data_IF_935801391511
#
_entry.id   IF_935801391511
#
_cell.length_a   1.000
_cell.length_b   1.000
_cell.length_c   1.000
_cell.angle_alpha   90.00
_cell.angle_beta   90.00
_cell.angle_gamma   90.00
#
_symmetry.space_group_name_H-M   'P 1'
#
loop_
_entity.id
_entity.type
_entity.pdbx_description
1 polymer ?
#
# COMPACT_ATOMS: atom_id res chain seq x y z
N UNK A 1 -19.04 14.86 8.26
CA UNK A 1 -18.20 15.26 7.53
C UNK A 1 -17.84 16.71 7.32
N UNK A 2 -16.74 17.41 7.29
CA UNK A 2 -16.77 18.51 6.96
C UNK A 2 -17.07 19.10 5.40
N UNK A 3 -17.77 20.43 5.46
CA UNK A 3 -17.38 21.24 3.92
C UNK A 3 -16.06 20.94 3.38
N UNK A 4 -15.93 20.80 1.83
CA UNK A 4 -14.90 20.83 1.43
C UNK A 4 -14.34 22.42 1.61
N UNK A 5 -12.74 22.32 0.90
CA UNK A 5 -12.26 23.60 1.44
C UNK A 5 -12.86 24.24 -0.02
N UNK A 6 -13.41 25.48 -0.38
CA UNK A 6 -13.60 26.34 -1.91
C UNK A 6 -11.75 26.63 -2.14
N UNK A 7 -11.30 26.60 -1.39
CA UNK A 7 -9.92 26.79 -2.01
C UNK A 7 -9.20 25.74 -2.57
N UNK A 8 -9.52 24.43 -2.73
CA UNK A 8 -8.86 23.43 -3.22
C UNK A 8 -9.30 22.81 -4.32
N UNK A 9 -8.08 23.02 -4.95
CA UNK A 9 -8.67 22.76 -6.88
C UNK A 9 -9.82 21.31 -6.58
N UNK A 10 -9.48 20.68 -5.82
CA UNK A 10 -10.22 19.22 -5.94
C UNK A 10 -11.52 19.39 -4.70
N UNK A 11 -11.56 20.13 -3.99
CA UNK A 11 -12.54 20.36 -3.04
C UNK A 11 -12.49 19.56 -1.79
N UNK A 12 -11.42 19.29 -2.05
CA UNK A 12 -11.23 18.15 -0.09
C UNK A 12 -11.15 18.88 0.73
N UNK A 13 -11.17 18.76 1.88
CA UNK A 13 -11.34 19.11 3.43
C UNK A 13 -9.83 18.93 4.00
N UNK A 14 -9.28 19.78 4.39
CA UNK A 14 -8.10 19.72 5.38
C UNK A 14 -8.04 18.04 5.76
N UNK A 15 -8.79 17.76 6.39
CA UNK A 15 -9.23 16.08 7.46
C UNK A 15 -8.71 15.50 5.85
N UNK A 16 -9.53 15.43 4.95
CA UNK A 16 -9.14 14.24 4.13
C UNK A 16 -7.86 14.17 3.41
N UNK A 17 -7.83 15.68 3.19
CA UNK A 17 -5.96 15.85 2.68
C UNK A 17 -5.22 15.12 3.73
N UNK A 18 -4.96 15.13 4.74
CA UNK A 18 -4.26 15.13 5.67
C UNK A 18 -4.30 13.02 5.90
N UNK A 19 -5.63 12.60 5.89
CA UNK A 19 -6.04 11.27 5.75
C UNK A 19 -5.54 10.57 4.51
N UNK A 20 -5.68 11.11 3.41
CA UNK A 20 -4.74 10.73 2.43
C UNK A 20 -3.21 10.55 2.17
N UNK A 21 -2.95 11.80 2.46
CA UNK A 21 -1.52 11.97 3.21
C UNK A 21 -0.73 11.11 3.83
N UNK A 22 -0.86 10.65 4.87
CA UNK A 22 -1.41 9.33 5.70
C UNK A 22 -1.20 7.84 4.96
N UNK A 23 -2.35 7.46 4.38
CA UNK A 23 -2.61 6.64 3.64
C UNK A 23 -0.74 6.41 2.83
N UNK A 24 -1.04 7.27 2.24
CA UNK A 24 0.07 7.10 1.15
C UNK A 24 1.63 7.26 1.62
N UNK A 25 2.25 7.62 2.95
CA UNK A 25 3.37 8.10 3.75
C UNK A 25 3.20 6.56 4.48
N UNK A 26 2.59 5.73 4.95
CA UNK A 26 2.29 4.89 5.32
C UNK A 26 2.36 3.02 4.29
N UNK A 27 2.16 3.41 3.32
CA UNK A 27 1.55 2.11 2.67
C UNK A 27 2.52 1.00 1.89
N UNK A 28 3.29 1.94 2.09
CA UNK A 28 5.12 0.91 2.05
C UNK A 28 5.43 0.23 2.67
N UNK A 29 5.03 0.98 4.18
CA UNK A 29 5.57 0.11 5.39
C UNK A 29 4.10 -0.84 5.58
N UNK A 30 3.46 -0.29 5.62
CA UNK A 30 2.12 -1.42 5.48
C UNK A 30 1.99 -2.55 5.08
N UNK A 31 2.46 -2.87 4.31
CA UNK A 31 2.32 -3.74 2.64
C UNK A 31 2.36 -5.01 3.30
N UNK A 32 2.23 -6.10 4.31
CA UNK A 32 2.88 -6.79 4.78
C UNK A 32 0.73 -6.93 4.87
N UNK A 33 0.34 -5.55 5.57
CA UNK A 33 -1.10 -6.02 5.92
C UNK A 33 -2.31 -5.52 4.58
N UNK A 34 -1.77 -5.39 3.60
CA UNK A 34 -2.31 -5.41 2.50
C UNK A 34 -2.05 -6.55 1.31
N UNK A 35 -0.89 -6.43 1.59
CA UNK A 35 -0.06 -7.88 0.59
C UNK A 35 0.22 -8.96 1.10
N UNK A 36 -0.36 -9.95 1.94
CA UNK A 36 0.26 -10.86 3.45
C UNK A 36 0.86 -12.20 2.80
N UNK A 37 1.05 -12.44 1.29
CA UNK A 37 1.59 -13.56 0.86
C UNK A 37 2.86 -12.97 -0.59
N UNK A 38 3.38 -14.08 -0.70
CA UNK A 38 4.77 -13.99 -1.84
C UNK A 38 3.86 -13.67 -3.17
N UNK A 39 2.40 -14.15 -3.12
CA UNK A 39 1.89 -14.25 -4.39
C UNK A 39 1.12 -12.95 -4.58
N UNK A 40 1.06 -12.09 -3.45
CA UNK A 40 0.42 -10.98 -3.59
C UNK A 40 1.49 -10.21 -4.35
N UNK A 41 2.30 -9.88 -4.70
CA UNK A 41 3.12 -9.27 -5.00
C UNK A 41 3.46 -9.63 -6.25
N UNK A 42 3.30 -10.48 -6.75
CA UNK A 42 3.47 -11.20 -8.12
C UNK A 42 1.96 -10.02 -8.99
N UNK A 43 1.50 -9.91 -7.97
CA UNK A 43 0.09 -8.71 -8.71
C UNK A 43 0.76 -7.25 -9.65
N UNK A 44 2.17 -7.04 -8.63
CA UNK A 44 1.92 -5.16 -8.97
C UNK A 44 3.26 -5.34 -9.98
N UNK A 45 2.25 -5.14 -10.87
CA UNK A 45 2.70 -5.60 -12.30
C UNK A 45 2.30 -4.81 -13.82
N UNK A 46 2.96 -3.66 -14.06
CA UNK A 46 2.29 -3.14 -15.46
C UNK A 46 1.76 -3.32 -16.10
N UNK A 47 0.51 -2.87 -16.26
CA UNK A 47 -0.62 -3.98 -17.21
C UNK A 47 -1.88 -4.54 -16.67
N UNK A 48 -1.66 -4.79 -15.49
CA UNK A 48 -2.35 -5.87 -14.05
C UNK A 48 -3.60 -5.38 -14.00
N UNK A 49 -4.06 -3.89 -13.60
CA UNK A 49 -4.57 -3.60 -13.22
C UNK A 49 -4.24 -2.85 -11.75
N UNK A 50 -3.46 -3.34 -11.37
CA UNK A 50 -2.84 -3.29 -9.62
C UNK A 50 -2.01 -2.00 -10.07
N UNK A 51 -2.16 -1.22 -8.90
CA UNK A 51 -1.13 -0.27 -8.77
C UNK A 51 0.45 -0.67 -8.66
N UNK A 52 1.36 -0.28 -9.17
CA UNK A 52 2.51 -0.16 -9.04
C UNK A 52 3.30 0.99 -8.14
N UNK A 53 2.34 1.93 -8.02
CA UNK A 53 3.32 2.96 -6.98
C UNK A 53 2.23 3.88 -5.97
N UNK A 54 3.01 4.09 -5.35
CA UNK A 54 2.41 4.97 -4.01
C UNK A 54 2.10 6.40 -4.77
N UNK A 55 1.08 6.73 -5.39
CA UNK A 55 0.85 8.50 -6.31
C UNK A 55 -0.88 8.72 -5.93
N UNK A 56 -1.93 9.28 -6.17
CA UNK A 56 -3.02 9.65 -5.86
C UNK A 56 -3.38 10.09 -7.11
N UNK A 57 -4.63 10.43 -7.77
CA UNK A 57 -5.27 11.55 -8.35
C UNK A 57 -6.56 11.39 -8.38
N UNK A 58 -7.30 11.82 -9.15
CA UNK A 58 -8.75 12.05 -9.66
C UNK A 58 -8.87 11.21 -10.14
N UNK A 59 -9.97 9.79 -10.01
CA UNK A 59 -9.99 9.31 -11.35
C UNK A 59 -9.26 8.51 -11.88
N UNK A 60 -7.81 8.18 -11.21
CA UNK A 60 -7.11 7.77 -11.90
C UNK A 60 -6.57 6.16 -11.43
N UNK A 61 -7.16 5.05 -12.42
CA UNK A 61 -6.80 3.80 -12.03
C UNK A 61 -5.35 3.00 -12.18
N UNK A 62 -4.59 3.58 -12.26
CA UNK A 62 -3.24 3.32 -12.29
C UNK A 62 -1.89 3.83 -11.29
N UNK A 63 -2.67 3.94 -10.01
CA UNK A 63 -2.00 4.94 -9.21
C UNK A 63 -2.48 4.02 -7.36
N UNK A 64 -1.74 4.09 -7.01
CA UNK A 64 -2.29 3.37 -5.63
C UNK A 64 -3.42 3.95 -4.92
N UNK A 65 -3.57 5.46 -5.00
CA UNK A 65 -4.97 5.81 -4.63
C UNK A 65 -5.59 6.61 -5.01
N UNK A 66 -6.94 6.49 -5.39
CA UNK A 66 -7.75 7.15 -6.98
C UNK A 66 -9.14 7.70 -5.92
N UNK A 67 -8.86 8.99 -5.57
CA UNK A 67 -9.91 10.18 -5.22
C UNK A 67 -10.99 10.28 -6.49
N UNK A 68 -12.10 9.41 -5.97
CA UNK A 68 -13.63 9.74 -6.56
C UNK A 68 -14.41 10.17 -5.66
N UNK A 69 -15.61 10.53 -6.64
CA UNK A 69 -16.95 11.28 -6.23
C UNK A 69 -16.85 12.92 -6.07
N UNK A 70 -18.06 13.57 -6.06
CA UNK A 70 -17.89 15.35 -5.35
C UNK A 70 -18.55 15.45 -4.25
N UNK A 71 -18.47 16.47 -3.69
CA UNK A 71 -19.06 16.39 -2.44
C UNK A 71 -19.36 15.40 -1.12
N UNK A 72 -20.80 15.09 -0.79
CA UNK A 72 -20.82 14.39 0.21
C UNK A 72 -20.06 13.47 -0.32
N UNK A 73 -20.13 12.45 -1.41
CA UNK A 73 -19.65 11.53 -2.17
C UNK A 73 -18.20 11.25 -2.72
N UNK A 74 -17.93 12.30 -2.31
CA UNK A 74 -15.89 12.06 -2.29
C UNK A 74 -15.94 11.14 -1.56
N UNK A 75 -14.40 10.30 -1.99
CA UNK A 75 -14.30 8.85 -1.12
C UNK A 75 -12.70 9.30 -1.86
N UNK A 76 -11.62 8.33 -0.97
CA UNK A 76 -10.13 7.59 -1.41
C UNK A 76 -10.51 6.20 -1.58
N UNK A 77 -10.27 5.24 -2.94
CA UNK A 77 -10.44 4.12 -2.98
C UNK A 77 -8.20 3.57 -2.88
N UNK A 78 -8.75 3.09 -2.32
CA UNK A 78 -6.94 2.17 -1.74
C UNK A 78 -6.84 1.24 -3.08
N UNK A 79 -6.09 0.74 -3.88
CA UNK A 79 -5.94 0.12 -4.67
C UNK A 79 -5.12 -0.82 -4.50
N UNK A 80 -4.30 -0.85 -3.49
CA UNK A 80 -3.02 -1.59 -3.11
C UNK A 80 -3.69 -3.05 -2.58
N UNK A 81 -4.49 -2.96 -1.25
CA UNK A 81 -5.02 -4.52 -0.80
C UNK A 81 -5.19 -5.27 -2.17
N UNK A 82 -5.08 -6.78 -2.30
CA UNK A 82 -5.40 -7.51 -3.11
C UNK A 82 -6.50 -8.43 -2.70
N UNK A 83 -7.15 -9.59 -3.63
CA UNK A 83 -8.35 -10.19 -3.06
C UNK A 83 -7.79 -11.31 -1.98
N UNK A 84 -6.40 -11.10 -1.78
CA UNK A 84 -6.06 -12.51 -0.63
C UNK A 84 -5.56 -11.53 0.36
N UNK A 85 -5.65 -10.16 0.51
CA UNK A 85 -5.62 -9.41 1.66
C UNK A 85 -6.74 -10.25 2.88
N UNK A 86 -6.47 -10.22 4.50
CA UNK A 86 -7.08 -10.66 5.52
C UNK A 86 -7.87 -9.01 5.56
N UNK A 87 -9.41 -8.80 5.18
CA UNK A 87 -9.92 -7.56 4.87
C UNK A 87 -9.78 -6.57 6.42
N UNK A 88 -9.88 -7.49 8.15
CA UNK A 88 -9.65 -6.70 9.27
C UNK A 88 -8.07 -6.30 9.20
N UNK A 89 -6.99 -6.90 9.05
CA UNK A 89 -5.83 -6.07 8.63
C UNK A 89 -5.66 -4.84 7.97
N UNK A 90 -6.52 -5.15 6.33
CA UNK A 90 -6.62 -4.01 5.25
C UNK A 90 -7.24 -2.88 5.92
N UNK A 91 -8.48 -3.02 6.70
CA UNK A 91 -8.89 -1.67 7.49
C UNK A 91 -8.76 -1.47 8.18
N UNK A 92 -7.43 -2.06 9.05
CA UNK A 92 -6.86 -1.42 10.26
C UNK A 92 -5.98 -0.89 10.03
N UNK A 93 -4.76 -1.32 8.84
CA UNK A 93 -4.00 -0.06 8.08
C UNK A 93 -4.47 0.94 7.50
N UNK A 94 -5.73 0.91 6.55
CA UNK A 94 -5.92 2.04 6.28
C UNK A 94 -6.77 3.14 7.52
N UNK A 95 -7.39 2.77 8.17
CA UNK A 95 -7.42 3.66 9.41
C UNK A 95 -6.35 4.19 10.16
N UNK A 96 -5.68 3.26 10.59
CA UNK A 96 -4.44 3.40 10.97
C UNK A 96 -3.31 4.39 10.70
N UNK A 97 -3.26 4.25 8.98
CA UNK A 97 -2.39 5.10 7.95
C UNK A 97 -2.92 6.84 7.97
N UNK A 98 -4.17 6.68 7.76
CA UNK A 98 -5.22 7.87 8.11
C UNK A 98 -5.27 8.27 9.15
N UNK A 99 -5.34 7.90 9.92
CA UNK A 99 -5.41 8.63 11.80
C UNK A 99 -3.78 8.88 11.82
N UNK A 100 -2.90 8.24 11.39
CA UNK A 100 -1.44 8.88 11.56
C UNK A 100 -1.15 10.20 10.72
N UNK A 101 -1.58 10.32 8.98
CA UNK A 101 -1.98 11.26 8.70
C UNK A 101 -2.38 12.82 9.25
N UNK A 102 -3.55 12.43 10.17
CA UNK A 102 -4.32 13.41 10.75
C UNK A 102 -3.44 13.81 11.79
N UNK A 103 -3.09 13.13 12.50
CA UNK A 103 -2.34 13.59 13.75
C UNK A 103 -0.70 14.12 13.82
N UNK A 104 -0.27 13.68 12.63
CA UNK A 104 0.96 14.25 11.99
C UNK A 104 0.86 15.28 11.05
N UNK A 105 -0.27 16.29 10.57
CA UNK A 105 -0.50 16.75 9.53
C UNK A 105 -0.29 16.82 8.21
N UNK A 106 -0.45 15.39 7.96
CA UNK A 106 1.11 14.95 6.94
C UNK A 106 -0.16 15.65 5.01
N UNK A 107 0.56 16.30 4.47
CA UNK A 107 -0.13 16.60 3.55
C UNK A 107 0.23 15.55 2.24
N UNK A 108 -0.36 15.42 1.25
CA UNK A 108 -0.02 14.15 0.32
C UNK A 108 0.63 14.93 -1.01
N UNK A 109 1.57 14.54 -1.58
CA UNK A 109 2.60 15.17 -2.72
C UNK A 109 1.08 15.57 -3.52
N UNK A 110 1.51 16.35 -4.74
CA UNK A 110 0.60 16.89 -6.21
C UNK A 110 0.13 15.31 -6.78
N UNK A 111 -1.18 15.77 -7.75
CA UNK A 111 -1.65 14.85 -7.53
C UNK A 111 -0.76 14.43 -9.20
N UNK A 112 -0.59 13.05 -9.49
CA UNK A 112 -0.08 12.74 -10.41
C UNK A 112 -1.05 12.20 -11.67
N UNK A 113 -1.39 13.51 -12.90
CA UNK A 113 -1.72 13.00 -13.86
C UNK A 113 -0.97 12.94 -15.00
N UNK A 114 -1.36 11.26 -15.31
CA UNK A 114 -0.89 10.26 -16.42
C UNK A 114 -0.57 9.27 -15.97
N UNK A 115 0.02 7.94 -16.76
CA UNK A 115 0.46 6.75 -16.43
C UNK A 115 0.67 6.11 -15.60
N UNK A 116 0.58 5.79 -13.86
CA UNK A 116 1.17 5.83 -13.03
C UNK A 116 2.09 4.47 -13.28
N UNK A 117 2.04 3.70 -14.06
CA UNK A 117 3.00 2.80 -14.52
C UNK A 117 4.42 2.89 -15.00
N UNK A 118 4.18 4.40 -15.59
CA UNK A 118 5.22 5.07 -16.21
C UNK A 118 6.36 6.10 -15.57
N UNK A 119 5.21 6.06 -14.28
CA UNK A 119 6.15 7.71 -14.02
C UNK A 119 7.01 7.42 -13.05
N UNK A 120 8.08 8.14 -13.00
CA UNK A 120 9.51 7.95 -12.63
C UNK A 120 9.62 8.77 -11.45
N UNK A 121 8.84 9.67 -10.67
CA UNK A 121 8.60 10.13 -9.57
C UNK A 121 8.15 9.32 -8.62
N UNK A 122 7.28 8.52 -8.75
CA UNK A 122 6.50 8.12 -7.82
C UNK A 122 7.00 6.95 -6.88
N UNK A 123 7.25 6.70 -5.96
CA UNK A 123 7.35 6.03 -5.01
C UNK A 123 7.10 4.65 -5.31
N UNK A 124 7.46 3.23 -5.40
CA UNK A 124 7.18 2.31 -5.70
C UNK A 124 6.42 1.28 -4.41
N UNK A 125 5.29 0.57 -4.59
CA UNK A 125 4.98 -0.78 -3.70
C UNK A 125 5.81 -1.30 -4.04
N UNK A 126 6.73 -2.14 -2.59
CA UNK A 126 7.05 -3.54 -2.56
C UNK A 126 7.37 -4.50 -3.73
N UNK A 127 8.54 -4.63 -4.11
CA UNK A 127 8.24 -5.29 -5.39
C UNK A 127 8.18 -7.01 -5.13
N UNK A 128 8.81 -7.45 -3.81
CA UNK A 128 8.21 -8.90 -3.13
C UNK A 128 8.31 -8.78 -1.52
N UNK A 129 7.90 -9.68 -1.44
CA UNK A 129 7.43 -10.24 0.10
C UNK A 129 8.95 -9.66 1.30
N UNK A 130 9.82 -10.56 0.82
CA UNK A 130 10.91 -9.93 1.36
C UNK A 130 11.28 -8.38 2.07
N UNK A 131 11.35 -7.45 0.40
CA UNK A 131 11.61 -5.97 0.50
C UNK A 131 9.95 -5.89 1.74
N UNK A 132 9.12 -6.45 1.43
CA UNK A 132 7.74 -5.33 2.95
C UNK A 132 8.03 -6.24 4.07
N UNK A 133 8.47 -6.92 3.96
CA UNK A 133 8.77 -7.73 5.57
C UNK A 133 10.24 -7.08 6.14
N UNK A 134 11.04 -6.03 4.85
CA UNK A 134 12.10 -5.48 5.59
C UNK A 134 11.61 -4.03 5.69
N UNK A 135 11.11 -3.81 5.21
CA UNK A 135 9.97 -2.25 5.12
C UNK A 135 9.08 -2.56 6.81
N UNK A 136 8.58 -3.76 7.05
CA UNK A 136 7.53 -3.33 8.18
C UNK A 136 8.59 -3.45 9.76
N UNK A 137 9.68 -4.32 9.25
CA UNK A 137 10.36 -4.62 9.92
C UNK A 137 10.95 -3.68 10.98
N UNK A 138 12.05 -2.95 10.17
CA UNK A 138 12.15 -1.42 10.14
C UNK A 138 11.52 -0.44 10.49
N UNK A 139 10.23 -0.62 10.62
CA UNK A 139 8.87 1.04 10.40
C UNK A 139 8.70 1.40 12.02
N UNK A 140 9.23 2.16 12.23
CA UNK A 140 9.23 3.41 13.65
C UNK A 140 7.10 3.38 13.61
N UNK A 141 6.74 3.98 12.89
CA UNK A 141 5.58 4.08 12.07
C UNK A 141 4.51 2.49 12.24
N UNK A 142 5.06 1.99 12.46
CA UNK A 142 4.03 0.66 12.21
C UNK A 142 4.28 0.15 13.77
N UNK A 143 5.66 0.62 14.93
CA UNK A 143 5.03 0.26 16.14
C UNK A 143 4.41 1.33 16.62
N UNK A 144 4.69 2.62 16.48
CA UNK A 144 3.69 3.81 16.48
C UNK A 144 2.06 3.51 16.42
N UNK A 145 1.55 2.82 15.37
CA UNK A 145 0.33 2.94 14.99
C UNK A 145 -0.42 1.05 15.40
N UNK A 146 0.54 0.28 16.10
CA UNK A 146 0.16 -0.93 16.66
C UNK A 146 0.35 -1.53 17.54
N UNK A 147 1.55 -0.66 17.83
CA UNK A 147 2.67 -1.56 19.26
C UNK A 147 3.20 -2.41 18.65
N UNK A 148 4.39 -2.42 19.44
CA UNK A 148 5.57 -3.71 19.58
C UNK A 148 4.96 -5.04 19.60
N UNK A 149 3.67 -5.44 20.43
CA UNK A 149 3.47 -6.94 20.67
C UNK A 149 2.96 -7.01 18.97
N UNK A 150 1.84 -6.31 18.42
CA UNK A 150 1.22 -6.31 17.04
C UNK A 150 2.50 -6.48 15.94
N UNK A 151 3.69 -5.41 16.11
CA UNK A 151 4.60 -5.71 15.12
C UNK A 151 5.07 -6.71 15.26
N UNK A 152 5.87 -7.18 16.35
CA UNK A 152 7.06 -8.14 16.35
C UNK A 152 5.88 -9.52 15.60
N UNK A 153 4.37 -9.72 15.85
CA UNK A 153 3.36 -10.83 15.81
C UNK A 153 3.59 -10.97 13.80
N UNK A 154 3.11 -9.52 13.42
CA UNK A 154 3.30 -9.47 11.50
C UNK A 154 4.43 -10.21 11.83
N UNK A 155 5.74 -9.54 11.83
CA UNK A 155 7.12 -9.49 11.54
C UNK A 155 7.60 -11.38 11.70
N UNK A 156 7.01 -11.75 12.58
CA UNK A 156 7.57 -13.25 13.32
C UNK A 156 6.44 -14.57 12.01
N UNK A 157 5.17 -13.86 11.66
CA UNK A 157 4.82 -14.62 10.79
C UNK A 157 4.92 -14.75 9.16
N UNK A 158 5.59 -13.34 8.96
CA UNK A 158 5.62 -13.16 7.52
C UNK A 158 7.15 -14.02 6.92
N UNK A 159 8.16 -13.90 7.80
CA UNK A 159 9.20 -14.54 8.07
C UNK A 159 9.38 -16.02 8.26
N UNK A 160 8.35 -16.64 9.15
CA UNK A 160 7.78 -18.00 9.05
C UNK A 160 8.00 -18.55 7.42
N UNK A 161 6.95 -17.81 7.01
CA UNK A 161 6.01 -18.07 5.47
C UNK A 161 7.42 -17.78 4.77
N UNK A 162 7.80 -16.54 4.52
CA UNK A 162 9.28 -16.51 3.82
C UNK A 162 10.15 -17.36 3.86
N UNK A 163 10.35 -18.17 5.18
CA UNK A 163 11.37 -18.78 5.41
C UNK A 163 10.95 -20.45 4.62
N UNK A 164 9.66 -20.80 4.79
CA UNK A 164 9.02 -21.72 4.14
C UNK A 164 8.98 -21.82 2.60
N UNK A 165 8.81 -20.62 1.86
CA UNK A 165 8.77 -20.41 0.78
C UNK A 165 10.14 -21.22 0.09
N UNK A 166 11.02 -20.48 0.62
CA UNK A 166 12.30 -20.39 -0.04
C UNK A 166 13.00 -21.46 0.57
N UNK A 167 12.81 -22.52 1.22
CA UNK A 167 12.96 -24.08 1.23
C UNK A 167 12.09 -24.84 0.22
N UNK A 168 10.91 -24.30 -0.91
CA UNK A 168 10.15 -25.11 -0.89
C UNK A 168 10.53 -24.87 -2.74
N UNK A 169 11.18 -26.25 -3.46
CA UNK A 169 11.43 -25.88 -4.67
C UNK A 169 9.63 -25.42 -5.54
N UNK A 170 10.17 -24.89 -6.08
CA UNK A 170 8.80 -24.77 -7.31
C UNK A 170 8.86 -24.93 -8.42
N UNK A 171 7.14 -25.41 -9.09
CA UNK A 171 7.49 -25.98 -10.26
C UNK A 171 8.23 -25.26 -11.50
N UNK A 172 8.09 -24.13 -11.15
CA UNK A 172 8.54 -23.16 -12.11
C UNK A 172 10.39 -23.50 -12.02
N UNK A 173 10.95 -23.62 -11.08
CA UNK A 173 12.58 -24.10 -11.07
C UNK A 173 12.68 -25.22 -11.11
N UNK A 174 11.77 -26.66 -11.24
CA UNK A 174 12.32 -27.46 -12.01
C UNK A 174 11.92 -27.39 -13.28
N UNK A 175 10.98 -27.13 -14.23
CA UNK A 175 10.97 -27.00 -15.56
C UNK A 175 12.13 -25.94 -16.11
N UNK A 176 12.62 -25.12 -15.25
CA UNK A 176 13.68 -24.05 -15.85
C UNK A 176 15.41 -24.75 -15.45
N UNK A 177 15.04 -25.55 -14.44
CA UNK A 177 16.45 -25.50 -14.02
C UNK A 177 16.88 -27.52 -14.29
N UNK A 178 15.90 -28.46 -14.32
CA UNK A 178 15.87 -29.58 -14.45
C UNK A 178 17.00 -30.30 -15.54
N UNK A 179 16.72 -29.61 -16.88
CA UNK A 179 17.78 -29.87 -17.87
C UNK A 179 19.22 -29.19 -18.42
N UNK A 180 19.43 -28.17 -16.98
CA UNK A 180 20.32 -27.01 -17.23
C UNK A 180 21.41 -27.53 -16.07
N UNK A 181 21.88 -28.76 -15.08
CA UNK A 181 22.79 -29.31 -14.33
C UNK A 181 23.45 -30.02 -15.20
#
# INVERSE_FOLDING_TARGET
LMPGDHHDPHHMSQLFRWYLGGLMATSREFSLLFAPTVNSYKRFQPGSWAPTGVGWDVDNRTLGFRVVGHGKGMRVESRIPGADANTYHAFAATIAGGLYGIEHQIEPPAPYSGNGYTAPDIERIPWTFAEAIDLWRNSEIAVECFGEDVHQHVLTHAEAEWLAFNQTVTEWERHRYFERI
#
